data_IF_810331282503
#
_entry.id   IF_810331282503
#
_cell.length_a   1.000
_cell.length_b   1.000
_cell.length_c   1.000
_cell.angle_alpha   90.00
_cell.angle_beta   90.00
_cell.angle_gamma   90.00
#
_symmetry.space_group_name_H-M   'P 1'
#
loop_
_entity.id
_entity.type
_entity.pdbx_description
1 polymer ?
#
# COMPACT_ATOMS: atom_id res chain seq x y z
N UNK A 1 15.33 58.91 -56.41
CA UNK A 1 14.76 57.75 -55.17
C UNK A 1 14.13 56.41 -55.20
N UNK A 2 14.62 55.80 -54.02
CA UNK A 2 14.75 54.46 -53.74
C UNK A 2 15.35 53.74 -54.05
N UNK A 3 15.79 52.37 -53.82
CA UNK A 3 15.98 52.51 -51.81
C UNK A 3 16.80 51.10 -51.42
N UNK A 4 17.22 51.06 -51.16
CA UNK A 4 18.65 50.23 -50.43
C UNK A 4 18.16 49.19 -49.79
N UNK A 5 17.87 47.85 -49.98
CA UNK A 5 17.10 47.07 -49.11
C UNK A 5 19.18 45.86 -49.31
N UNK A 6 19.55 46.28 -47.78
CA UNK A 6 20.46 45.26 -47.80
C UNK A 6 19.52 44.13 -46.61
N UNK A 7 19.30 42.99 -47.25
CA UNK A 7 18.85 41.71 -46.45
C UNK A 7 20.32 41.04 -45.37
N UNK A 8 19.95 41.47 -44.34
CA UNK A 8 20.70 40.36 -43.22
C UNK A 8 20.21 39.69 -42.85
N UNK A 9 21.27 38.41 -43.37
CA UNK A 9 20.59 36.85 -43.28
C UNK A 9 21.36 36.63 -41.09
N UNK A 10 20.35 36.26 -40.50
CA UNK A 10 20.72 36.29 -38.95
C UNK A 10 20.67 34.74 -39.50
N UNK A 11 21.88 34.16 -39.21
CA UNK A 11 21.97 32.55 -38.96
C UNK A 11 21.51 32.47 -37.16
N UNK A 12 20.27 31.76 -37.40
CA UNK A 12 19.97 31.25 -36.20
C UNK A 12 20.92 30.09 -36.01
N UNK A 13 21.64 29.73 -34.82
CA UNK A 13 22.70 28.76 -34.72
C UNK A 13 21.58 28.21 -33.53
N UNK A 14 20.78 27.39 -33.67
CA UNK A 14 20.12 26.51 -32.75
C UNK A 14 21.50 25.76 -31.74
N UNK A 15 20.53 25.72 -30.50
CA UNK A 15 21.88 24.88 -29.93
C UNK A 15 21.68 23.26 -29.66
N UNK A 16 22.59 22.86 -30.66
CA UNK A 16 22.77 21.02 -30.62
C UNK A 16 22.51 20.88 -28.82
N UNK A 17 21.65 20.39 -28.63
CA UNK A 17 21.54 19.38 -27.23
C UNK A 17 22.29 18.44 -27.65
N UNK A 18 23.54 18.78 -26.42
CA UNK A 18 24.34 17.88 -26.17
C UNK A 18 23.53 16.63 -26.02
N UNK A 19 23.93 15.36 -26.56
CA UNK A 19 23.08 14.26 -26.07
C UNK A 19 23.92 13.45 -25.23
N UNK A 20 23.63 13.42 -23.60
CA UNK A 20 24.29 13.35 -22.59
C UNK A 20 24.55 11.78 -22.51
N UNK A 21 25.88 11.43 -22.83
CA UNK A 21 25.75 10.02 -22.86
C UNK A 21 25.14 9.28 -21.82
N UNK A 22 24.58 7.69 -22.28
CA UNK A 22 23.64 7.07 -21.42
C UNK A 22 24.66 6.92 -20.16
N UNK A 23 24.15 7.16 -18.69
CA UNK A 23 24.77 6.28 -17.66
C UNK A 23 25.20 4.75 -17.91
N UNK A 24 25.77 4.80 -17.36
CA UNK A 24 26.34 3.43 -16.75
C UNK A 24 25.23 2.26 -16.17
N UNK A 25 25.28 1.29 -17.07
CA UNK A 25 24.16 0.22 -16.82
C UNK A 25 24.48 -0.55 -15.32
N UNK A 26 24.15 -0.64 -14.18
CA UNK A 26 23.97 -0.78 -12.95
C UNK A 26 23.96 -2.38 -13.52
N UNK A 27 25.63 -3.19 -12.80
CA UNK A 27 26.06 -4.08 -13.31
C UNK A 27 25.88 -4.94 -11.62
N UNK A 28 24.96 -4.39 -10.54
CA UNK A 28 25.22 -4.40 -9.01
C UNK A 28 23.81 -4.96 -8.25
N UNK A 29 23.85 -4.74 -7.24
CA UNK A 29 22.41 -5.14 -6.82
C UNK A 29 21.89 -3.50 -6.80
N UNK A 30 20.34 -3.52 -6.90
CA UNK A 30 19.89 -2.43 -7.18
C UNK A 30 19.51 -1.44 -6.09
N UNK A 31 20.09 -0.32 -6.44
CA UNK A 31 20.43 0.08 -5.15
C UNK A 31 19.14 1.25 -4.77
N UNK A 32 18.08 1.09 -5.57
CA UNK A 32 16.51 1.55 -4.86
C UNK A 32 15.90 0.59 -4.46
N UNK A 33 16.48 -0.83 -3.96
CA UNK A 33 16.02 -1.92 -2.87
C UNK A 33 17.22 -1.97 -1.76
N UNK A 34 16.84 -1.34 -0.12
CA UNK A 34 18.14 -1.75 0.62
C UNK A 34 17.66 -2.84 1.32
N UNK A 35 16.35 -3.08 1.27
CA UNK A 35 16.00 -4.31 1.58
C UNK A 35 14.72 -4.96 1.62
N UNK A 36 14.35 -6.14 0.96
CA UNK A 36 13.11 -7.10 0.80
C UNK A 36 13.03 -8.15 1.76
N UNK A 37 11.00 -8.58 1.22
CA UNK A 37 11.01 -9.89 2.23
C UNK A 37 9.82 -9.83 0.67
N UNK A 38 9.40 -11.47 0.87
CA UNK A 38 8.31 -12.03 -0.05
C UNK A 38 7.73 -13.23 0.92
N UNK A 39 6.25 -13.23 0.76
CA UNK A 39 5.89 -14.52 1.44
C UNK A 39 4.65 -14.80 0.85
N UNK A 40 4.07 -16.11 1.58
CA UNK A 40 2.46 -16.61 1.25
C UNK A 40 1.99 -16.83 2.50
N UNK A 41 0.84 -16.43 2.33
CA UNK A 41 -0.75 -16.52 3.92
C UNK A 41 -1.19 -17.54 3.22
N UNK A 42 -1.37 -18.57 4.27
CA UNK A 42 -2.73 -19.68 3.52
C UNK A 42 -4.27 -19.09 4.18
N UNK A 43 -5.17 -18.96 3.26
CA UNK A 43 -6.66 -18.72 4.30
C UNK A 43 -6.88 -19.74 4.67
N UNK A 44 -7.22 -20.06 5.96
CA UNK A 44 -7.85 -21.33 6.71
C UNK A 44 -9.34 -21.11 7.10
N UNK A 45 -10.27 -21.96 7.55
CA UNK A 45 -11.54 -21.91 8.12
C UNK A 45 -11.09 -22.52 9.40
N UNK A 46 -11.77 -22.36 10.44
CA UNK A 46 -11.58 -23.34 12.00
C UNK A 46 -11.28 -24.26 11.43
N UNK A 47 -11.50 -25.36 10.85
CA UNK A 47 -11.91 -26.56 10.67
C UNK A 47 -10.68 -26.68 9.54
N UNK A 48 -9.59 -25.71 9.04
CA UNK A 48 -8.79 -26.17 8.53
C UNK A 48 -9.01 -26.28 6.84
N UNK A 49 -9.90 -26.29 6.45
CA UNK A 49 -10.04 -25.96 5.22
C UNK A 49 -9.85 -24.83 4.46
N UNK A 50 -9.10 -24.83 3.55
CA UNK A 50 -8.55 -23.90 2.25
C UNK A 50 -9.45 -23.13 2.16
N UNK A 51 -9.31 -21.84 2.37
CA UNK A 51 -10.23 -20.27 1.89
C UNK A 51 -9.78 -19.77 0.88
N UNK A 52 -8.62 -19.64 0.49
CA UNK A 52 -7.85 -18.91 -0.19
C UNK A 52 -6.09 -18.64 0.15
N UNK A 53 -5.55 -17.79 -0.51
CA UNK A 53 -4.29 -17.31 -0.29
C UNK A 53 -3.99 -15.94 -0.60
N UNK A 54 -2.83 -15.49 -0.25
CA UNK A 54 -2.02 -14.49 -0.50
C UNK A 54 -0.94 -14.21 -0.71
N UNK A 55 -0.33 -13.64 -1.62
CA UNK A 55 1.27 -13.57 -1.81
C UNK A 55 1.58 -11.75 -1.94
N UNK A 56 2.83 -11.78 -1.15
CA UNK A 56 3.28 -10.38 -0.89
C UNK A 56 5.15 -10.22 -1.35
N UNK A 57 5.28 -9.47 -1.82
CA UNK A 57 6.71 -8.63 -1.56
C UNK A 57 6.93 -7.16 -1.15
N UNK A 58 7.58 -7.24 -0.24
CA UNK A 58 7.47 -5.82 0.40
C UNK A 58 9.19 -5.50 -0.30
N UNK A 59 9.35 -4.36 -0.58
CA UNK A 59 10.67 -3.49 -1.01
C UNK A 59 10.58 -2.66 0.14
N UNK A 60 11.81 -1.73 0.79
CA UNK A 60 12.08 -0.85 1.22
C UNK A 60 13.31 -0.08 0.40
N UNK A 61 13.44 1.10 0.67
CA UNK A 61 13.91 2.08 -0.56
C UNK A 61 14.49 2.94 0.21
N UNK A 62 16.15 3.42 -0.28
CA UNK A 62 16.87 4.23 0.32
C UNK A 62 17.02 5.49 1.72
N UNK A 63 15.33 6.04 1.03
CA UNK A 63 14.80 6.89 1.88
C UNK A 63 13.61 6.32 3.27
N UNK A 64 13.74 5.02 3.75
CA UNK A 64 12.76 4.18 4.42
C UNK A 64 11.96 3.80 3.80
N UNK A 65 11.43 4.78 3.48
CA UNK A 65 9.54 4.05 2.61
C UNK A 65 9.81 2.64 2.02
N UNK A 66 8.41 2.47 2.25
CA UNK A 66 8.18 0.73 2.10
C UNK A 66 7.03 1.19 0.80
N UNK A 67 7.66 -0.32 -0.17
CA UNK A 67 6.34 -0.45 -1.04
C UNK A 67 5.68 -1.94 -0.73
N UNK A 68 4.58 -2.44 -0.71
CA UNK A 68 3.92 -3.67 -0.75
C UNK A 68 3.05 -4.13 -1.88
N UNK A 69 3.58 -4.83 -2.80
CA UNK A 69 2.94 -5.46 -3.44
C UNK A 69 2.19 -7.21 -3.09
N UNK A 70 0.40 -7.43 -3.36
CA UNK A 70 -0.33 -7.91 -2.64
C UNK A 70 -1.17 -8.33 -3.79
N UNK A 71 -0.95 -9.94 -4.00
CA UNK A 71 -2.32 -10.42 -4.54
C UNK A 71 -3.12 -11.37 -3.81
N UNK A 72 -3.97 -11.05 -3.86
CA UNK A 72 -4.71 -11.59 -2.88
C UNK A 72 -6.05 -12.89 -3.43
N UNK A 73 -5.95 -13.60 -3.53
CA UNK A 73 -7.11 -15.14 -3.80
C UNK A 73 -7.83 -15.33 -2.70
N UNK A 74 -8.97 -15.22 -2.25
CA UNK A 74 -9.77 -15.82 -1.05
C UNK A 74 -11.32 -16.04 -2.29
N UNK A 75 -10.65 -17.29 -2.90
CA UNK A 75 -11.68 -18.36 -3.58
C UNK A 75 -13.02 -18.57 -3.25
N UNK A 76 -12.70 -18.85 -1.49
CA UNK A 76 -13.79 -19.35 -0.78
C UNK A 76 -15.23 -18.05 -1.13
N UNK A 77 -14.84 -17.06 -1.65
CA UNK A 77 -15.81 -15.73 -1.42
C UNK A 77 -15.64 -15.16 -2.86
N UNK A 78 -15.27 -15.77 -3.72
CA UNK A 78 -15.11 -15.48 -5.21
C UNK A 78 -14.45 -13.63 -5.22
N UNK A 79 -13.56 -13.78 -3.99
CA UNK A 79 -13.11 -12.37 -4.00
C UNK A 79 -11.26 -12.40 -4.23
N UNK A 80 -10.76 -11.52 -5.46
CA UNK A 80 -9.34 -11.37 -5.77
C UNK A 80 -9.35 -9.89 -5.51
N UNK A 81 -7.93 -9.96 -4.81
CA UNK A 81 -7.74 -8.20 -4.44
C UNK A 81 -6.24 -8.19 -5.68
N UNK A 82 -5.80 -7.15 -5.97
CA UNK A 82 -4.71 -6.85 -6.43
C UNK A 82 -3.59 -5.31 -5.89
N UNK A 83 -3.03 -5.38 -5.31
CA UNK A 83 -3.12 -3.96 -4.70
C UNK A 83 -1.65 -3.97 -4.17
N UNK A 84 -1.20 -2.33 -5.04
CA UNK A 84 0.33 -1.93 -4.59
C UNK A 84 0.04 -0.90 -3.46
N UNK A 85 0.83 -0.77 -2.18
CA UNK A 85 0.51 -0.11 -1.01
C UNK A 85 2.11 0.78 -0.82
N UNK A 86 2.35 2.25 -0.35
CA UNK A 86 3.30 2.43 -0.42
C UNK A 86 3.35 3.39 0.82
N UNK A 87 3.80 3.35 1.47
CA UNK A 87 4.01 4.39 3.00
C UNK A 87 5.83 4.41 3.18
N UNK A 88 5.62 5.83 3.81
CA UNK A 88 7.61 6.55 4.19
C UNK A 88 8.08 5.67 5.08
N UNK A 89 8.85 6.55 5.68
CA UNK A 89 9.91 5.97 6.87
C UNK A 89 9.11 5.61 8.04
N UNK A 90 8.11 6.31 8.89
CA UNK A 90 7.50 6.14 10.03
C UNK A 90 6.10 5.71 9.36
N UNK A 91 5.38 4.95 8.68
CA UNK A 91 4.49 4.09 8.03
C UNK A 91 3.16 4.18 7.11
N UNK A 92 3.16 6.36 7.19
CA UNK A 92 2.63 6.76 6.98
C UNK A 92 1.94 6.84 5.73
N UNK A 93 0.91 6.52 5.20
CA UNK A 93 0.46 6.47 4.13
C UNK A 93 0.68 7.13 2.63
N UNK A 94 1.41 6.71 1.96
CA UNK A 94 1.92 7.91 0.59
C UNK A 94 0.76 7.70 -0.60
N UNK A 95 0.58 6.12 -1.11
CA UNK A 95 -0.37 6.10 -2.46
C UNK A 95 -0.97 4.75 -2.24
N UNK A 96 -1.74 4.21 -3.03
CA UNK A 96 -2.06 3.29 -3.01
C UNK A 96 -2.64 3.19 -4.59
N UNK A 97 -2.17 1.93 -5.34
CA UNK A 97 -3.35 1.21 -6.33
C UNK A 97 -4.27 -0.03 -6.03
N UNK A 98 -5.26 -0.05 -6.10
CA UNK A 98 -6.31 -1.11 -5.92
C UNK A 98 -7.21 -1.58 -7.29
N UNK A 99 -6.84 -3.03 -7.08
CA UNK A 99 -8.26 -3.82 -7.86
C UNK A 99 -8.77 -4.74 -7.18
N UNK A 100 -10.32 -4.81 -7.55
CA UNK A 100 -10.77 -5.55 -7.27
C UNK A 100 -11.75 -6.13 -7.78
N UNK A 101 -12.13 -7.54 -7.42
CA UNK A 101 -12.98 -8.90 -8.52
C UNK A 101 -13.56 -9.48 -7.19
N UNK A 102 -14.88 -9.23 -7.14
CA UNK A 102 -15.78 -9.98 -5.95
C UNK A 102 -16.86 -10.91 -6.91
N UNK A 103 -17.11 -12.09 -6.53
CA UNK A 103 -18.82 -12.66 -7.05
C UNK A 103 -18.40 -13.03 -8.56
N UNK A 104 -16.97 -12.82 -9.20
CA UNK A 104 -16.46 -13.63 -10.67
C UNK A 104 -17.39 -12.26 -11.46
N UNK A 105 -16.94 -11.20 -10.63
CA UNK A 105 -17.21 -9.86 -11.90
C UNK A 105 -16.45 -8.51 -11.06
N UNK A 106 -15.43 -8.06 -11.73
CA UNK A 106 -15.39 -6.46 -11.32
C UNK A 106 -15.35 -5.24 -10.92
N UNK A 107 -15.36 -5.34 -9.62
CA UNK A 107 -15.74 -4.08 -8.42
C UNK A 107 -15.32 -2.77 -9.23
N UNK A 108 -14.03 -2.61 -9.51
CA UNK A 108 -13.36 -1.71 -10.14
C UNK A 108 -12.01 -1.41 -9.49
N UNK A 109 -11.07 -0.33 -9.79
CA UNK A 109 -9.77 0.04 -8.97
C UNK A 109 -10.14 1.49 -8.63
N UNK A 110 -8.91 1.82 -7.40
CA UNK A 110 -8.98 3.07 -7.77
C UNK A 110 -7.90 3.49 -7.09
N UNK A 111 -7.00 4.31 -7.40
CA UNK A 111 -6.18 5.43 -7.17
C UNK A 111 -5.88 5.84 -6.04
N UNK A 112 -5.04 5.62 -4.75
CA UNK A 112 -5.25 6.55 -3.34
C UNK A 112 -4.29 7.54 -3.28
N UNK A 113 -4.21 8.93 -2.88
CA UNK A 113 -3.17 9.40 -3.13
C UNK A 113 -3.41 10.44 -1.47
N UNK A 114 -2.09 10.32 -0.77
CA UNK A 114 -1.98 11.28 0.38
C UNK A 114 -0.77 12.47 0.01
N UNK A 115 -1.63 13.24 0.28
CA UNK A 115 -0.34 14.73 -0.10
C UNK A 115 -0.85 16.06 1.56
N UNK A 116 -0.09 15.96 2.10
CA UNK A 116 -0.25 16.71 3.52
C UNK A 116 -1.29 16.22 4.54
N UNK A 117 -2.16 16.63 4.60
CA UNK A 117 -3.50 16.76 5.45
C UNK A 117 -5.13 16.17 4.35
N UNK A 118 -4.69 16.14 2.98
CA UNK A 118 -5.72 15.43 1.90
C UNK A 118 -5.33 14.23 1.77
N UNK A 119 -6.26 13.48 1.67
CA UNK A 119 -6.87 12.25 0.65
C UNK A 119 -7.39 11.79 -0.48
N UNK A 120 -6.77 11.45 -1.72
CA UNK A 120 -7.89 11.61 -2.70
C UNK A 120 -7.24 9.91 -3.19
N UNK A 121 -9.01 10.28 -3.64
CA UNK A 121 -9.34 8.68 -4.51
C UNK A 121 -10.03 8.82 -6.14
N UNK A 122 -9.33 8.36 -6.63
CA UNK A 122 -10.19 8.34 -8.46
C UNK A 122 -10.28 7.45 -8.21
N UNK A 123 -11.94 6.84 -8.33
CA UNK A 123 -11.70 5.76 -8.73
C UNK A 123 -12.61 5.39 -10.50
N UNK A 124 -12.50 3.67 -10.49
CA UNK A 124 -13.29 3.57 -12.10
C UNK A 124 -13.82 2.10 -12.04
N UNK A 125 -14.73 2.46 -12.19
CA UNK A 125 -15.81 0.69 -12.18
C UNK A 125 -16.82 0.67 -12.29
N UNK A 126 -18.10 -0.49 -12.34
CA UNK A 126 -18.98 -0.34 -12.96
C UNK A 126 -20.06 0.72 -12.18
N UNK A 127 -19.84 1.69 -10.88
CA UNK A 127 -20.17 2.68 -10.90
C UNK A 127 -19.84 4.15 -11.28
N UNK A 128 -19.34 3.76 -12.44
CA UNK A 128 -18.99 5.16 -13.29
C UNK A 128 -17.22 5.47 -13.12
N UNK A 129 -16.74 6.50 -13.27
CA UNK A 129 -15.81 7.54 -12.40
C UNK A 129 -16.10 8.32 -11.40
N UNK A 130 -15.26 7.55 -10.74
CA UNK A 130 -15.93 9.13 -9.02
C UNK A 130 -14.86 9.37 -8.21
N UNK A 131 -14.97 10.17 -8.06
CA UNK A 131 -13.59 11.10 -7.14
C UNK A 131 -14.51 11.63 -5.71
N UNK A 132 -13.07 11.26 -4.76
CA UNK A 132 -12.97 11.63 -3.47
C UNK A 132 -12.12 12.44 -3.36
N UNK A 133 -12.29 13.23 -2.13
CA UNK A 133 -11.73 13.76 -1.34
C UNK A 133 -11.93 13.71 0.04
N UNK A 134 -10.88 13.07 1.41
CA UNK A 134 -11.24 13.80 2.69
C UNK A 134 -10.05 14.20 3.29
N UNK A 135 -9.97 14.78 4.46
CA UNK A 135 -9.27 15.38 5.19
C UNK A 135 -9.00 14.03 6.14
N UNK A 136 -7.69 13.99 6.62
CA UNK A 136 -6.58 13.18 7.35
C UNK A 136 -5.93 13.34 8.25
N UNK A 137 -5.85 12.65 9.27
CA UNK A 137 -5.10 12.91 10.25
C UNK A 137 -3.48 12.84 10.28
N UNK A 138 -2.31 13.11 10.90
CA UNK A 138 -1.19 13.16 11.07
C UNK A 138 -0.66 11.73 11.42
N UNK A 139 -1.31 10.88 12.22
CA UNK A 139 -0.96 9.62 11.95
C UNK A 139 -2.49 8.40 11.81
N UNK A 140 -2.45 7.70 10.90
CA UNK A 140 -3.39 6.83 10.40
C UNK A 140 -2.44 6.00 9.52
N UNK A 141 -3.48 4.83 9.31
CA UNK A 141 -3.05 3.59 8.13
C UNK A 141 -3.74 3.69 7.21
N UNK A 142 -3.68 2.39 6.15
CA UNK A 142 -4.32 2.54 4.74
C UNK A 142 -4.98 1.07 5.04
N UNK A 143 -6.05 0.56 5.48
CA UNK A 143 -7.01 -1.23 4.90
C UNK A 143 -7.10 -1.11 3.43
N UNK A 144 -5.69 -1.78 2.86
CA UNK A 144 -6.59 -2.69 1.60
C UNK A 144 -7.12 -4.19 1.72
N UNK A 145 -7.13 -4.33 2.79
CA UNK A 145 -8.00 -5.97 2.79
C UNK A 145 -6.87 -7.23 2.68
N UNK A 146 -5.79 -7.14 1.73
CA UNK A 146 -4.73 -7.86 2.33
C UNK A 146 -4.00 -7.68 3.28
N UNK A 147 -4.15 -9.30 3.90
CA UNK A 147 -3.43 -8.92 5.57
C UNK A 147 -1.84 -8.78 5.29
N UNK A 148 -1.46 -8.96 4.70
CA UNK A 148 0.13 -8.68 4.35
C UNK A 148 0.39 -6.75 4.71
N UNK A 149 -0.11 -6.59 4.82
CA UNK A 149 -0.49 -5.04 4.88
C UNK A 149 -0.75 -4.74 6.44
N UNK A 150 -1.57 -5.68 7.49
CA UNK A 150 -2.62 -5.45 8.87
C UNK A 150 -1.25 -4.77 9.42
N UNK A 151 -0.04 -5.43 9.51
CA UNK A 151 0.91 -5.09 10.80
C UNK A 151 1.17 -3.33 10.23
N UNK A 152 1.07 -2.66 9.43
CA UNK A 152 1.32 -1.33 9.17
C UNK A 152 0.42 -0.36 9.90
N UNK A 153 -1.14 -1.14 10.64
CA UNK A 153 -2.01 -0.56 11.57
C UNK A 153 -1.02 -0.41 12.91
N UNK A 154 -0.13 -0.89 13.51
CA UNK A 154 0.11 -1.01 14.48
C UNK A 154 0.94 -0.38 14.75
N UNK A 155 1.49 0.61 13.78
CA UNK A 155 2.97 1.40 13.33
C UNK A 155 2.91 2.92 14.41
N UNK A 156 1.64 3.29 14.99
CA UNK A 156 1.88 4.24 15.71
C UNK A 156 1.15 4.19 17.05
N UNK A 157 1.22 2.79 17.42
CA UNK A 157 0.57 2.37 18.49
C UNK A 157 2.38 2.49 19.61
N UNK A 158 1.55 2.99 20.86
CA UNK A 158 2.28 4.23 21.77
C UNK A 158 2.64 2.70 22.53
N UNK A 159 3.78 2.24 22.97
CA UNK A 159 3.60 0.77 24.20
C UNK A 159 4.24 1.41 25.37
N UNK A 160 5.07 2.43 25.16
CA UNK A 160 4.79 3.11 26.91
C UNK A 160 3.71 3.25 27.43
N UNK A 161 2.39 3.71 26.71
CA UNK A 161 1.09 4.48 27.27
C UNK A 161 0.89 3.07 27.63
N UNK A 162 0.64 2.04 26.93
CA UNK A 162 -0.05 0.54 26.57
C UNK A 162 -1.29 0.48 26.34
N UNK A 163 -2.20 -0.39 27.50
CA UNK A 163 -3.23 -0.51 27.36
C UNK A 163 -3.98 -0.46 26.02
N UNK A 164 -5.17 -0.27 25.69
CA UNK A 164 -5.95 -0.19 24.64
C UNK A 164 -5.99 1.30 24.20
N UNK A 165 -5.50 1.19 22.82
CA UNK A 165 -5.15 2.95 21.83
C UNK A 165 -6.27 2.81 20.59
N UNK A 166 -6.85 3.50 20.77
CA UNK A 166 -8.05 3.83 19.47
C UNK A 166 -7.18 4.63 18.04
N UNK A 167 -6.62 3.84 17.16
CA UNK A 167 -5.86 4.45 16.35
C UNK A 167 -6.88 4.55 15.27
N UNK A 168 -6.30 5.19 14.02
CA UNK A 168 -6.98 5.87 12.90
C UNK A 168 -6.44 4.78 11.82
N UNK A 169 -8.14 4.58 10.94
CA UNK A 169 -7.86 3.40 10.08
C UNK A 169 -8.22 4.52 8.55
N UNK A 170 -7.89 4.33 7.47
CA UNK A 170 -8.26 4.56 6.16
C UNK A 170 -8.89 3.38 5.59
N UNK A 171 -9.87 3.13 5.55
CA UNK A 171 -11.09 1.76 5.49
C UNK A 171 -10.66 2.09 4.07
N UNK A 172 -10.74 0.89 2.93
CA UNK A 172 -10.82 0.88 1.48
C UNK A 172 -12.25 -0.06 1.35
N UNK A 173 -13.20 0.31 0.74
CA UNK A 173 -14.78 -0.05 0.19
C UNK A 173 -14.67 -1.51 -0.37
N UNK A 174 -14.37 -2.77 0.13
CA UNK A 174 -14.38 -4.01 -0.47
C UNK A 174 -15.14 -5.18 -0.13
N UNK A 175 -16.45 -4.57 -0.25
CA UNK A 175 -17.49 -5.55 0.03
C UNK A 175 -18.02 -6.08 -1.31
N UNK A 176 -19.05 -6.90 -1.29
CA UNK A 176 -19.17 -7.95 -2.58
C UNK A 176 -20.42 -7.25 -3.37
N UNK A 177 -20.46 -6.16 -2.76
CA UNK A 177 -21.66 -5.27 -3.45
C UNK A 177 -20.58 -4.20 -5.04
N UNK A 178 -20.80 -4.68 -5.96
CA UNK A 178 -20.26 -3.98 -6.95
C UNK A 178 -21.20 -2.93 -7.42
N UNK A 179 -22.00 -2.15 -6.90
CA UNK A 179 -22.50 -0.80 -7.09
C UNK A 179 -21.84 -0.12 -6.51
N UNK A 180 -21.16 -0.09 -4.89
CA UNK A 180 -20.60 0.62 -3.99
C UNK A 180 -18.95 0.99 -4.46
N UNK A 181 -18.87 1.84 -4.68
CA UNK A 181 -17.47 2.10 -5.75
C UNK A 181 -16.20 1.63 -4.36
N UNK A 182 -15.03 1.95 -4.72
CA UNK A 182 -13.70 1.66 -4.10
C UNK A 182 -13.06 2.80 -3.15
N UNK A 183 -14.26 3.39 -2.43
CA UNK A 183 -13.35 4.67 -1.93
C UNK A 183 -12.90 4.82 -0.55
N UNK A 184 -12.90 4.97 -0.14
CA UNK A 184 -12.20 5.41 1.50
C UNK A 184 -13.28 6.22 2.94
N UNK A 185 -13.07 5.11 3.66
CA UNK A 185 -14.11 6.26 5.04
C UNK A 185 -12.87 6.12 6.17
N UNK A 186 -12.74 6.46 7.27
CA UNK A 186 -11.86 7.12 7.97
C UNK A 186 -12.68 6.35 9.30
N UNK A 187 -12.05 5.47 9.65
CA UNK A 187 -12.71 5.03 10.58
C UNK A 187 -12.24 4.42 12.23
N UNK A 188 -12.54 4.92 13.53
CA UNK A 188 -11.34 4.17 14.76
C UNK A 188 -11.05 2.90 14.57
N UNK A 189 -10.21 2.39 14.73
CA UNK A 189 -9.39 1.23 15.01
C UNK A 189 -8.91 1.23 16.17
N UNK A 190 -9.68 -0.16 17.21
CA UNK A 190 -9.58 -0.28 18.40
C UNK A 190 -8.07 -1.12 18.66
N UNK A 191 -6.99 -1.00 18.86
CA UNK A 191 -5.57 -1.53 18.98
C UNK A 191 -5.21 -2.18 20.50
N UNK A 192 -5.08 -3.19 20.89
CA UNK A 192 -4.30 -3.70 21.96
C UNK A 192 -3.18 -4.69 21.79
N UNK A 193 -2.08 -4.33 22.33
CA UNK A 193 -0.67 -5.38 22.30
C UNK A 193 -0.92 -6.15 23.23
N UNK A 194 -0.64 -7.36 23.07
CA UNK A 194 -1.08 -8.46 24.27
C UNK A 194 0.42 -9.47 24.41
N UNK A 195 1.24 -8.75 23.97
CA UNK A 195 2.57 -9.02 24.52
C UNK A 195 3.55 -9.44 23.22
N UNK A 196 4.61 -9.95 23.77
CA UNK A 196 6.06 -10.63 22.91
C UNK A 196 5.72 -11.90 22.99
N UNK A 197 5.75 -12.74 21.38
CA UNK A 197 5.20 -13.89 21.64
C UNK A 197 6.38 -14.55 20.63
N UNK A 198 6.70 -15.82 20.59
CA UNK A 198 7.47 -16.64 19.67
C UNK A 198 6.54 -17.69 19.40
N UNK A 199 6.34 -17.64 17.82
CA UNK A 199 5.20 -18.00 16.83
C UNK A 199 6.17 -19.08 15.83
N UNK A 200 5.48 -20.03 15.67
CA UNK A 200 6.63 -21.27 14.84
C UNK A 200 4.84 -21.56 13.65
N UNK A 201 5.41 -20.91 12.22
CA UNK A 201 4.30 -20.89 11.31
C UNK A 201 5.40 -22.21 9.84
N UNK A 202 4.56 -22.27 9.23
CA UNK A 202 5.39 -23.33 7.96
C UNK A 202 6.44 -22.67 7.46
N UNK A 203 6.34 -21.38 7.65
CA UNK A 203 8.25 -20.53 6.89
C UNK A 203 8.92 -20.56 7.65
N UNK A 204 8.77 -20.92 9.27
CA UNK A 204 9.92 -21.00 10.17
C UNK A 204 9.00 -20.83 11.44
N UNK A 205 10.34 -20.18 12.59
CA UNK A 205 10.19 -19.79 13.58
C UNK A 205 10.14 -18.26 13.99
N UNK A 206 9.22 -17.72 14.84
CA UNK A 206 9.53 -15.92 14.75
C UNK A 206 9.11 -15.46 16.26
N UNK A 207 10.37 -14.47 16.27
CA UNK A 207 9.96 -13.91 17.48
C UNK A 207 8.53 -12.27 16.99
N UNK A 208 7.96 -12.67 17.47
CA UNK A 208 6.69 -11.25 17.25
C UNK A 208 6.20 -10.55 18.71
N UNK A 209 5.15 -9.49 18.02
CA UNK A 209 4.66 -8.93 19.20
C UNK A 209 3.24 -9.14 18.34
N UNK A 210 2.22 -9.49 19.81
CA UNK A 210 0.88 -9.85 19.06
C UNK A 210 0.43 -8.88 19.78
N UNK A 211 -0.74 -8.28 18.75
CA UNK A 211 -1.90 -7.28 18.78
C UNK A 211 -2.91 -7.64 18.16
N UNK A 212 -4.20 -7.38 18.76
CA UNK A 212 -5.75 -7.46 18.55
C UNK A 212 -6.22 -6.32 18.30
N UNK A 213 -6.73 -6.52 17.09
CA UNK A 213 -7.01 -5.33 16.08
C UNK A 213 -8.70 -5.33 16.03
N UNK A 214 -9.65 -4.43 16.37
CA UNK A 214 -11.11 -3.94 16.51
C UNK A 214 -11.71 -5.05 17.30
N UNK A 215 -10.64 -5.64 18.38
CA UNK A 215 -11.22 -6.36 19.42
C UNK A 215 -11.67 -8.36 19.17
N UNK A 216 -10.92 -8.08 17.95
CA UNK A 216 -11.60 -9.49 17.44
C UNK A 216 -10.58 -10.13 16.47
N UNK A 217 -9.44 -9.38 15.74
CA UNK A 217 -8.81 -10.23 15.07
C UNK A 217 -7.50 -10.16 15.36
N UNK A 218 -6.65 -11.10 16.10
CA UNK A 218 -4.81 -11.25 16.68
C UNK A 218 -4.31 -11.58 15.10
N UNK A 219 -3.70 -10.26 15.37
CA UNK A 219 -2.08 -10.63 14.40
C UNK A 219 -0.82 -10.79 15.26
N UNK A 220 0.32 -11.22 14.83
CA UNK A 220 1.51 -11.40 15.19
C UNK A 220 2.42 -10.86 14.31
N UNK A 221 3.44 -9.48 14.64
CA UNK A 221 4.20 -9.04 14.09
C UNK A 221 5.45 -8.91 14.09
N UNK A 222 6.35 -8.76 13.27
CA UNK A 222 7.69 -8.73 13.23
C UNK A 222 8.28 -6.89 13.79
N UNK A 223 8.72 -7.01 14.16
CA UNK A 223 9.39 -5.62 14.72
C UNK A 223 10.17 -5.06 13.20
N UNK A 224 10.74 -5.56 12.58
CA UNK A 224 10.91 -5.46 11.38
C UNK A 224 9.97 -5.62 10.40
N UNK A 225 9.95 -3.88 9.58
CA UNK A 225 9.02 -3.80 8.54
C UNK A 225 7.55 -3.87 8.60
N UNK A 226 7.25 -4.41 10.28
CA UNK A 226 5.79 -4.52 10.54
C UNK A 226 5.13 -6.13 9.84
N UNK A 227 5.76 -6.68 8.77
CA UNK A 227 5.23 -7.72 8.38
C UNK A 227 4.47 -9.08 9.41
N UNK A 228 3.23 -9.25 9.15
CA UNK A 228 2.74 -10.79 9.88
C UNK A 228 3.52 -12.26 9.04
N UNK A 229 2.70 -12.41 10.57
CA UNK A 229 3.33 -14.02 10.53
C UNK A 229 1.89 -15.21 10.96
#
# INVERSE_FOLDING_TARGET
>A
MHDLFKTLLLLLALPVAAQTAPAPENSGANASITRGASGKYAYRATDGRARGEERFQLMVHPDGSRTMLMWHDLFARNAQFSVTLRVDADYRPLDAFVSYWNGGAYKGASRITVDGADLAVNYRGPAGEVEQELAVPEHFSLGTHPVAGDGWHVANFDAAAGGTQMLRLASVEASADATRPVLVTLVPLKVERLGSERVTVGAGTFDTTHYRLAGVNDIWVLEQDLLVV
#
